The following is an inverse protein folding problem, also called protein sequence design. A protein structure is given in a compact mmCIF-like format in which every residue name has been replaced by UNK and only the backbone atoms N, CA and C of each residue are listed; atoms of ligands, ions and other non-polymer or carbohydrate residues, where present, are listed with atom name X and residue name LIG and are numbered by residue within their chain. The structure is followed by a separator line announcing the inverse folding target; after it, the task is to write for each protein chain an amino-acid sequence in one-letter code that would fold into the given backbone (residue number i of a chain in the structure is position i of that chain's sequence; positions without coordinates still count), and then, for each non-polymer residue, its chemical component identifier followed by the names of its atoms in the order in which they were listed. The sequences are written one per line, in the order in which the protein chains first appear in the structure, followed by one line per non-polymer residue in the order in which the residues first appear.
data_IF_253064818529
#
_entry.id   IF_253064818529
#
_cell.length_a   1.000
_cell.length_b   1.000
_cell.length_c   1.000
_cell.angle_alpha   90.00
_cell.angle_beta   90.00
_cell.angle_gamma   90.00
#
_symmetry.space_group_name_H-M   'P 1'
#
loop_
_entity.id
_entity.type
_entity.pdbx_description
1 polymer ?
#
# COMPACT_ATOMS: atom_id res chain seq x y z
N UNK A 1 20.22 -7.06 24.93
CA UNK A 1 18.82 -6.11 24.10
C UNK A 1 19.44 -5.62 23.01
N UNK A 2 18.39 -6.93 21.62
CA UNK A 2 18.96 -7.20 20.30
C UNK A 2 18.81 -5.60 19.97
N UNK A 3 18.98 -5.54 18.35
CA UNK A 3 18.23 -3.86 17.53
C UNK A 3 17.32 -4.17 17.47
N UNK A 4 16.44 -5.53 16.88
CA UNK A 4 14.95 -5.76 16.88
C UNK A 4 14.18 -5.24 18.08
N UNK A 5 14.56 -5.87 19.03
CA UNK A 5 14.31 -5.13 20.12
C UNK A 5 14.04 -3.89 20.80
N UNK A 6 14.98 -2.90 20.18
CA UNK A 6 14.94 -1.63 20.01
C UNK A 6 14.20 -1.29 19.47
N UNK A 7 14.11 -1.76 17.94
CA UNK A 7 12.77 -1.48 17.02
C UNK A 7 11.71 -1.33 17.55
N UNK A 8 11.45 -2.48 18.14
CA UNK A 8 10.26 -2.98 18.85
C UNK A 8 9.68 -1.99 19.86
N UNK A 9 10.66 -1.38 20.88
CA UNK A 9 10.46 -0.08 22.12
C UNK A 9 9.54 1.09 21.48
N UNK A 10 10.25 1.35 20.10
CA UNK A 10 9.81 2.50 20.03
C UNK A 10 7.89 2.99 19.46
N UNK A 11 7.25 1.71 18.89
CA UNK A 11 6.29 1.22 19.09
C UNK A 11 5.85 1.33 21.13
N UNK A 12 4.82 1.69 21.04
CA UNK A 12 3.80 1.69 22.38
C UNK A 12 3.20 0.11 22.15
N UNK A 13 3.90 -0.78 22.51
CA UNK A 13 3.13 -2.09 22.47
C UNK A 13 1.79 -2.42 23.24
N UNK A 14 1.80 -2.02 24.48
CA UNK A 14 -0.17 -1.36 24.62
C UNK A 14 -0.70 -1.23 24.11
N UNK A 15 -0.82 0.02 23.06
CA UNK A 15 -1.48 0.25 22.33
C UNK A 15 -1.53 -0.19 20.83
N UNK A 16 -0.60 -0.32 20.21
CA UNK A 16 -0.43 -0.84 18.89
C UNK A 16 -0.60 -2.75 19.31
N UNK A 17 -0.60 -3.49 20.60
CA UNK A 17 -0.55 -4.78 20.31
C UNK A 17 0.69 -4.66 19.82
N UNK A 18 1.30 -6.27 20.44
CA UNK A 18 2.98 -6.53 19.76
C UNK A 18 3.12 -7.13 18.59
N UNK A 19 1.60 -7.75 17.73
CA UNK A 19 2.23 -8.40 16.31
C UNK A 19 1.71 -7.55 15.57
N UNK A 20 1.40 -6.52 15.50
CA UNK A 20 1.52 -5.05 14.51
C UNK A 20 2.71 -4.02 14.54
N UNK A 21 3.41 -4.07 16.01
CA UNK A 21 4.17 -3.22 16.42
C UNK A 21 5.90 -4.03 15.42
N UNK A 22 5.38 -5.87 15.85
CA UNK A 22 6.42 -6.79 14.69
C UNK A 22 6.26 -6.76 13.28
N UNK A 23 5.16 -6.21 12.90
CA UNK A 23 5.02 -5.87 11.68
C UNK A 23 6.06 -4.83 10.75
N UNK A 24 5.27 -3.50 11.68
CA UNK A 24 6.06 -2.29 11.21
C UNK A 24 7.58 -2.35 11.45
N UNK A 25 8.32 -2.89 12.15
CA UNK A 25 9.75 -3.41 12.56
C UNK A 25 9.89 -4.33 11.83
N UNK A 26 9.19 -5.22 10.94
CA UNK A 26 9.62 -6.32 9.37
C UNK A 26 9.60 -5.42 8.91
N UNK A 27 8.88 -4.55 8.53
CA UNK A 27 8.81 -3.48 6.93
C UNK A 27 9.77 -2.58 6.71
N UNK A 28 10.29 -1.91 7.76
CA UNK A 28 11.45 -1.45 8.12
C UNK A 28 12.66 -1.81 7.93
N UNK A 29 12.94 -3.23 8.17
CA UNK A 29 13.49 -3.77 8.11
C UNK A 29 14.22 -4.56 6.42
N UNK A 30 12.85 -4.82 5.92
CA UNK A 30 12.47 -5.17 4.36
C UNK A 30 13.51 -3.75 3.64
N UNK A 31 12.61 -2.80 4.27
CA UNK A 31 13.11 -1.43 3.15
C UNK A 31 14.59 -1.83 3.25
N UNK A 32 15.41 -1.44 4.29
CA UNK A 32 16.69 -1.36 4.83
C UNK A 32 17.45 -2.50 3.67
N UNK A 33 17.39 -4.03 3.95
CA UNK A 33 17.41 -4.86 3.24
C UNK A 33 17.66 -4.76 1.21
N UNK A 34 16.13 -4.08 1.03
CA UNK A 34 15.93 -3.35 -0.45
C UNK A 34 16.84 -2.39 -0.84
N UNK A 35 17.22 -1.43 0.27
CA UNK A 35 17.74 -0.60 -0.08
C UNK A 35 19.32 -0.71 -0.21
N UNK A 36 20.00 -1.65 0.75
CA UNK A 36 21.14 -2.44 0.06
C UNK A 36 21.63 -3.29 -0.95
N UNK A 37 20.36 -3.68 -1.00
CA UNK A 37 20.54 -4.26 -2.92
C UNK A 37 20.26 -3.25 -4.03
N UNK A 38 20.88 -1.76 -4.10
CA UNK A 38 19.79 -1.15 -4.61
C UNK A 38 18.65 -1.21 -5.67
N UNK A 39 17.87 -1.82 -5.06
CA UNK A 39 16.07 -2.07 -5.06
C UNK A 39 15.61 -0.85 -5.88
N UNK A 40 16.23 0.07 -4.69
CA UNK A 40 15.54 1.73 -4.93
C UNK A 40 15.89 2.99 -6.26
N UNK A 41 17.14 2.16 -7.33
CA UNK A 41 17.47 2.24 -7.93
C UNK A 41 16.70 2.15 -9.30
N UNK A 42 15.80 1.26 -9.27
CA UNK A 42 14.65 0.50 -10.42
C UNK A 42 13.25 0.65 -9.62
N UNK A 43 12.72 0.88 -8.60
CA UNK A 43 11.74 0.48 -8.04
C UNK A 43 11.02 1.91 -6.86
N UNK A 44 9.98 2.50 -6.32
CA UNK A 44 9.54 2.88 -5.48
C UNK A 44 8.56 2.09 -4.51
N UNK A 45 8.51 2.83 -3.61
CA UNK A 45 7.61 2.19 -2.82
C UNK A 45 6.23 2.61 -2.60
N UNK A 46 4.73 2.15 -2.78
CA UNK A 46 3.79 2.84 -2.57
C UNK A 46 3.13 2.01 -1.90
N UNK A 47 1.32 2.57 -1.85
CA UNK A 47 0.40 1.89 -1.32
C UNK A 47 0.67 2.41 0.21
N UNK A 48 -1.00 1.82 1.01
CA UNK A 48 -0.98 1.53 2.30
C UNK A 48 0.10 1.97 3.85
N UNK A 49 0.94 0.70 2.77
CA UNK A 49 2.30 0.77 4.02
C UNK A 49 3.23 2.27 4.19
N UNK A 50 3.28 2.68 2.65
CA UNK A 50 4.24 3.97 2.56
C UNK A 50 3.35 4.94 3.27
N UNK A 51 1.93 5.20 3.23
CA UNK A 51 1.58 5.97 3.82
C UNK A 51 1.51 6.11 5.40
N UNK A 52 1.57 4.50 5.76
CA UNK A 52 1.82 4.45 7.33
C UNK A 52 2.86 5.10 7.87
N UNK A 53 4.17 4.32 7.01
CA UNK A 53 5.56 4.47 7.58
C UNK A 53 6.07 6.10 7.22
N UNK A 54 5.68 6.48 5.95
CA UNK A 54 6.75 7.72 5.82
C UNK A 54 5.32 9.03 6.06
N UNK A 55 4.14 9.27 6.22
CA UNK A 55 2.86 10.16 6.14
C UNK A 55 2.10 10.26 7.36
N UNK A 56 2.14 8.97 8.49
CA UNK A 56 1.55 9.18 9.46
C UNK A 56 0.07 8.61 9.88
N UNK A 57 -0.25 7.71 8.49
CA UNK A 57 -1.10 7.11 8.65
C UNK A 57 -1.58 6.47 9.84
N UNK A 58 -2.90 6.87 10.55
CA UNK A 58 -2.69 6.21 11.42
C UNK A 58 -3.33 4.75 11.63
N UNK A 59 -4.17 3.78 10.73
CA UNK A 59 -4.36 2.89 10.37
C UNK A 59 -3.05 1.78 10.06
N UNK A 60 -3.31 0.72 10.68
CA UNK A 60 -2.38 -0.43 10.21
C UNK A 60 -2.43 -0.86 8.91
N UNK A 61 -0.92 -1.30 8.43
CA UNK A 61 -0.56 -1.53 7.17
C UNK A 61 -0.27 -3.17 6.61
N UNK A 62 -0.25 -4.54 6.45
CA UNK A 62 0.39 -5.64 6.44
C UNK A 62 1.18 -5.52 5.19
N UNK A 63 0.78 -5.15 3.49
CA UNK A 63 1.03 -5.17 2.59
C UNK A 63 2.50 -4.62 2.37
N UNK A 64 3.46 -4.82 1.68
CA UNK A 64 4.33 -3.80 1.07
C UNK A 64 4.31 -4.15 -0.41
N UNK A 65 3.51 -2.70 -1.11
CA UNK A 65 3.86 -2.23 -2.72
C UNK A 65 4.68 -1.61 -3.27
N UNK A 66 5.34 -1.98 -4.04
CA UNK A 66 6.25 -1.20 -5.10
C UNK A 66 6.20 -1.63 -6.22
N UNK A 67 6.62 -0.48 -7.13
CA UNK A 67 6.58 0.16 -8.82
C UNK A 67 7.67 0.38 -9.31
N UNK A 68 7.80 -0.52 -10.00
CA UNK A 68 8.91 -0.17 -11.35
C UNK A 68 8.78 1.68 -11.36
N UNK A 69 10.27 2.04 -11.66
CA UNK A 69 9.79 3.98 -12.18
C UNK A 69 9.55 3.56 -13.82
N UNK A 70 9.97 2.37 -14.86
CA UNK A 70 9.78 2.38 -15.83
C UNK A 70 9.86 0.69 -15.98
N UNK A 71 8.83 0.40 -16.86
CA UNK A 71 8.24 -1.36 -17.38
C UNK A 71 9.46 -2.11 -17.77
N UNK A 72 9.15 -3.20 -16.87
CA UNK A 72 10.86 -4.25 -16.84
C UNK A 72 10.25 -5.33 -17.00
N UNK A 73 10.07 -6.05 -18.38
CA UNK A 73 8.85 -7.73 -17.40
C UNK A 73 10.07 -9.00 -17.68
N UNK A 74 11.29 -8.65 -17.58
CA UNK A 74 12.80 -9.46 -16.97
C UNK A 74 13.22 -9.02 -15.53
N UNK A 75 12.23 -7.94 -14.76
CA UNK A 75 12.62 -7.94 -13.37
C UNK A 75 12.62 -9.07 -12.54
N UNK A 76 13.16 -9.42 -11.98
CA UNK A 76 13.28 -10.22 -11.02
C UNK A 76 13.97 -10.06 -9.33
N UNK A 77 12.55 -10.14 -8.88
CA UNK A 77 12.73 -9.36 -6.78
C UNK A 77 13.67 -10.37 -6.15
N UNK A 78 14.00 -11.69 -6.60
CA UNK A 78 14.98 -13.03 -5.85
C UNK A 78 16.41 -12.58 -6.10
N UNK A 79 16.30 -11.68 -6.79
CA UNK A 79 18.07 -11.03 -6.75
C UNK A 79 18.10 -9.89 -5.39
N UNK A 80 17.50 -9.58 -4.62
CA UNK A 80 17.22 -8.54 -3.87
C UNK A 80 17.04 -9.19 -2.17
N UNK A 81 16.82 -10.68 -2.28
CA UNK A 81 16.34 -11.67 -1.53
C UNK A 81 17.63 -11.50 -0.45
N UNK A 82 18.80 -11.94 -0.80
CA UNK A 82 20.16 -12.16 -0.18
C UNK A 82 20.43 -10.67 0.85
N UNK A 83 20.20 -9.59 0.36
CA UNK A 83 20.32 -8.54 0.92
C UNK A 83 19.43 -8.38 1.82
N UNK A 84 18.17 -8.94 1.42
CA UNK A 84 16.51 -8.71 2.85
C UNK A 84 17.29 -9.56 4.27
N UNK A 85 17.57 -10.78 3.62
CA UNK A 85 18.16 -12.03 4.47
C UNK A 85 18.94 -11.27 5.70
N UNK A 86 20.59 -10.74 4.88
CA UNK A 86 21.07 -10.50 5.78
C UNK A 86 20.83 -9.23 6.63
N UNK A 87 20.11 -8.47 6.45
CA UNK A 87 19.65 -7.43 7.44
C UNK A 87 18.22 -8.05 8.66
N UNK A 88 17.52 -9.19 8.29
CA UNK A 88 17.08 -9.95 9.40
C UNK A 88 18.34 -10.44 9.91
N UNK A 89 19.44 -11.15 9.50
CA UNK A 89 20.42 -11.90 10.32
C UNK A 89 21.19 -11.00 11.09
N UNK A 90 21.15 -10.24 10.63
CA UNK A 90 22.27 -8.75 11.51
C UNK A 90 21.28 -8.29 12.82
N UNK A 91 19.80 -8.39 12.68
CA UNK A 91 19.32 -8.18 13.94
C UNK A 91 18.83 -9.49 14.80
N UNK A 92 19.24 -10.67 14.65
CA UNK A 92 19.12 -11.57 14.80
C UNK A 92 17.73 -12.58 14.84
N UNK A 93 17.41 -12.28 13.74
CA UNK A 93 16.20 -13.22 13.15
C UNK A 93 16.73 -13.41 11.74
N UNK A 94 15.83 -15.03 11.54
CA UNK A 94 16.02 -15.64 10.84
C UNK A 94 14.34 -15.74 10.01
N UNK A 95 14.62 -15.63 8.52
CA UNK A 95 13.73 -15.46 7.67
C UNK A 95 13.46 -16.23 6.82
N UNK A 96 12.34 -16.28 6.03
CA UNK A 96 12.06 -17.19 4.70
C UNK A 96 10.98 -16.65 3.43
N UNK A 97 11.45 -16.26 2.32
CA UNK A 97 11.22 -15.56 1.62
C UNK A 97 10.63 -16.52 0.15
N UNK A 98 9.08 -16.64 0.12
CA UNK A 98 8.85 -17.81 -0.48
C UNK A 98 7.72 -17.12 -1.97
N UNK A 99 8.01 -17.21 -3.43
CA UNK A 99 7.57 -17.07 -4.54
C UNK A 99 5.74 -17.65 -4.05
N UNK A 100 4.83 -16.65 -4.20
CA UNK A 100 3.60 -17.06 -4.52
C UNK A 100 2.83 -17.56 -5.55
N UNK A 101 2.90 -18.99 -5.81
CA UNK A 101 2.35 -19.47 -6.68
C UNK A 101 0.83 -18.94 -7.17
N UNK A 102 0.41 -17.92 -8.33
CA UNK A 102 -0.83 -17.54 -8.92
C UNK A 102 -1.69 -19.19 -8.65
N UNK A 103 -2.60 -19.53 -8.17
CA UNK A 103 -3.56 -20.19 -7.97
C UNK A 103 -4.57 -19.83 -8.77
N UNK A 104 -4.42 -20.28 -10.43
CA UNK A 104 -5.18 -20.28 -11.46
C UNK A 104 -6.28 -20.72 -10.84
N UNK A 105 -7.57 -20.14 -10.04
CA UNK A 105 -8.60 -20.03 -10.25
C UNK A 105 -9.54 -19.92 -11.72
N UNK A 106 -9.82 -20.51 -12.26
CA UNK A 106 -11.12 -20.06 -13.13
C UNK A 106 -11.29 -19.11 -14.39
N UNK A 107 -11.49 -19.20 -15.38
CA UNK A 107 -11.49 -18.62 -16.83
C UNK A 107 -11.84 -16.96 -16.66
N UNK A 108 -12.62 -17.09 -15.77
CA UNK A 108 -13.86 -15.15 -15.78
C UNK A 108 -13.20 -14.52 -14.24
N UNK A 109 -12.89 -13.33 -14.13
CA UNK A 109 -12.93 -12.39 -13.17
C UNK A 109 -11.22 -12.24 -12.84
N UNK A 110 -10.29 -11.82 -13.57
CA UNK A 110 -9.10 -11.02 -13.14
C UNK A 110 -8.92 -9.64 -14.14
N UNK A 111 -9.76 -8.89 -14.65
CA UNK A 111 -9.34 -7.61 -14.70
C UNK A 111 -8.48 -7.35 -14.12
N UNK A 112 -8.00 -7.05 -12.87
CA UNK A 112 -7.47 -6.52 -12.09
C UNK A 112 -6.43 -7.52 -10.97
N UNK A 113 -6.17 -8.28 -11.48
CA UNK A 113 -5.19 -9.32 -10.87
C UNK A 113 -4.35 -9.14 -12.21
N UNK A 114 -3.31 -8.00 -12.21
CA UNK A 114 -1.91 -8.29 -13.15
C UNK A 114 -1.25 -9.17 -13.66
N UNK A 115 -1.50 -9.56 -14.98
CA UNK A 115 -0.54 -10.47 -15.48
C UNK A 115 1.11 -10.36 -14.77
N UNK A 116 1.41 -8.90 -14.54
CA UNK A 116 3.00 -8.72 -14.46
C UNK A 116 2.84 -7.73 -13.13
N UNK A 117 2.14 -8.66 -12.18
CA UNK A 117 2.61 -8.23 -10.72
C UNK A 117 3.76 -9.29 -9.99
N UNK A 118 4.93 -9.23 -9.33
CA UNK A 118 5.37 -10.75 -9.03
C UNK A 118 5.12 -10.48 -7.72
N UNK A 119 4.57 -11.32 -7.03
CA UNK A 119 4.30 -11.18 -5.32
C UNK A 119 4.87 -12.59 -4.55
N UNK A 120 5.58 -12.31 -3.51
CA UNK A 120 6.48 -13.07 -2.94
C UNK A 120 5.81 -12.69 -1.22
N UNK A 121 5.78 -13.67 -0.36
CA UNK A 121 5.40 -13.93 1.26
C UNK A 121 6.64 -13.89 2.19
N UNK A 122 7.43 -13.11 2.97
CA UNK A 122 8.24 -13.16 3.80
C UNK A 122 7.59 -13.46 5.22
N UNK A 123 8.76 -14.76 5.94
CA UNK A 123 7.69 -14.99 7.22
C UNK A 123 9.15 -14.98 8.38
N UNK A 124 8.92 -14.97 9.49
CA UNK A 124 9.70 -15.55 10.42
C UNK A 124 10.15 -17.33 10.21
N UNK A 125 11.24 -17.79 10.36
CA UNK A 125 11.36 -19.50 9.96
C UNK A 125 10.83 -19.87 11.49
N UNK A 126 10.57 -19.35 12.43
CA UNK A 126 9.94 -19.65 13.72
C UNK A 126 8.60 -19.28 14.21
N UNK A 127 8.20 -18.50 13.95
CA UNK A 127 7.32 -17.62 14.42
C UNK A 127 6.28 -17.40 13.17
N UNK A 128 5.34 -18.48 12.83
CA UNK A 128 4.58 -18.79 11.94
C UNK A 128 3.70 -18.10 11.39
N UNK A 129 3.27 -16.61 12.66
CA UNK A 129 1.93 -16.09 12.81
C UNK A 129 1.99 -14.58 11.96
N UNK A 130 2.96 -14.44 11.72
CA UNK A 130 3.46 -12.97 10.85
C UNK A 130 4.40 -13.18 9.64
N UNK A 131 3.37 -12.96 8.81
CA UNK A 131 3.18 -12.67 7.19
C UNK A 131 3.53 -11.56 6.28
N UNK A 132 4.42 -11.50 5.84
CA UNK A 132 4.45 -10.05 5.10
C UNK A 132 4.45 -10.40 3.62
N UNK A 133 3.60 -9.79 2.97
CA UNK A 133 3.45 -10.14 1.73
C UNK A 133 4.15 -8.36 0.89
N UNK A 134 5.00 -8.96 -0.11
CA UNK A 134 5.63 -8.05 -1.29
C UNK A 134 5.15 -8.30 -2.58
N UNK A 135 4.53 -7.51 -3.27
CA UNK A 135 4.29 -6.99 -4.04
C UNK A 135 4.99 -6.09 -4.81
N UNK A 136 5.05 -6.21 -6.19
CA UNK A 136 6.16 -4.86 -7.49
C UNK A 136 5.05 -4.62 -8.94
N UNK A 137 4.62 -4.10 -9.04
CA UNK A 137 4.29 -3.76 -10.25
C UNK A 137 5.33 -3.69 -11.15
N UNK A 138 5.93 -4.53 -12.38
CA UNK A 138 6.95 -4.34 -13.72
C UNK A 138 6.05 -3.45 -14.77
N UNK A 139 4.78 -3.53 -14.85
CA UNK A 139 4.34 -2.93 -15.90
C UNK A 139 3.39 -1.46 -15.43
N UNK A 140 3.77 -0.35 -14.79
CA UNK A 140 3.26 0.59 -14.29
C UNK A 140 2.59 1.60 -15.34
N UNK A 141 1.86 2.32 -14.96
CA UNK A 141 1.03 3.21 -15.60
C UNK A 141 2.14 4.37 -15.66
N UNK A 142 3.01 4.84 -16.40
CA UNK A 142 3.91 6.10 -16.17
C UNK A 142 3.17 7.47 -15.96
N UNK A 143 4.18 8.91 -15.93
CA UNK A 143 3.53 9.78 -15.28
C UNK A 143 3.08 10.07 -13.87
N UNK A 144 4.14 9.47 -12.78
CA UNK A 144 3.61 9.57 -11.67
C UNK A 144 5.54 9.81 -11.39
N UNK A 145 5.76 10.86 -9.88
CA UNK A 145 6.77 11.25 -9.42
C UNK A 145 7.44 10.58 -8.15
N UNK A 146 8.27 10.91 -7.87
CA UNK A 146 8.92 10.11 -6.92
C UNK A 146 9.68 10.99 -5.51
N UNK A 147 9.82 10.76 -4.53
CA UNK A 147 10.59 11.58 -3.68
C UNK A 147 11.30 10.66 -2.74
N UNK A 148 12.70 10.81 -2.07
CA UNK A 148 13.62 10.32 -1.06
C UNK A 148 12.64 10.60 0.09
N UNK A 149 12.78 9.61 1.05
CA UNK A 149 12.55 9.55 2.50
C UNK A 149 13.27 9.07 3.06
N UNK A 150 13.60 9.57 4.64
CA UNK A 150 14.56 9.24 5.47
C UNK A 150 13.68 8.22 6.32
N UNK A 151 14.65 6.69 6.87
CA UNK A 151 14.31 5.88 7.72
C UNK A 151 15.65 6.12 7.86
N UNK A 152 15.62 6.11 9.99
CA UNK A 152 16.82 5.87 10.77
C UNK A 152 16.98 4.47 10.99
N UNK A 153 16.38 3.74 10.89
CA UNK A 153 16.48 2.54 11.64
C UNK A 153 15.90 1.02 10.58
N UNK A 154 17.17 0.31 10.64
CA UNK A 154 17.90 -0.20 11.36
C UNK A 154 19.19 0.34 11.37
N UNK A 155 19.48 1.19 10.26
CA UNK A 155 20.26 2.08 10.25
C UNK A 155 20.07 3.55 9.02
N UNK A 156 20.69 4.26 9.39
CA UNK A 156 19.89 5.59 8.26
C UNK A 156 20.34 5.27 6.78
N UNK A 157 19.27 5.38 6.02
CA UNK A 157 18.53 5.10 4.59
C UNK A 157 17.82 5.67 3.82
N UNK A 158 17.65 6.39 2.79
CA UNK A 158 16.76 6.86 1.83
C UNK A 158 16.51 5.66 1.17
N UNK A 159 14.56 5.91 1.43
CA UNK A 159 13.51 5.50 0.46
C UNK A 159 12.90 6.18 -1.10
N UNK A 160 12.87 5.70 -2.24
CA UNK A 160 12.16 6.05 -2.81
C UNK A 160 10.93 5.76 -2.57
N UNK A 161 9.94 6.70 -3.00
CA UNK A 161 8.98 6.77 -2.48
C UNK A 161 8.03 7.81 -3.67
N UNK A 162 6.41 7.12 -3.81
CA UNK A 162 5.79 7.91 -4.53
C UNK A 162 5.37 9.24 -3.94
N UNK A 163 5.30 10.47 -4.71
CA UNK A 163 4.58 11.51 -3.98
C UNK A 163 3.52 11.58 -3.85
N UNK A 164 2.99 12.09 -2.67
CA UNK A 164 1.87 11.99 -2.18
C UNK A 164 0.52 12.03 -3.09
N UNK A 165 0.87 13.30 -3.70
CA UNK A 165 -0.78 13.13 -5.22
C UNK A 165 -0.61 12.10 -6.22
N UNK A 166 0.36 11.16 -6.16
CA UNK A 166 0.60 10.09 -7.24
C UNK A 166 0.00 8.66 -6.09
N UNK A 167 0.28 8.78 -4.80
CA UNK A 167 -0.39 7.65 -3.97
C UNK A 167 -2.18 8.16 -3.89
N UNK A 168 -2.27 9.01 -4.07
CA UNK A 168 -3.96 9.39 -3.92
C UNK A 168 -4.71 8.99 -5.12
N UNK A 169 -3.64 9.23 -6.54
CA UNK A 169 -4.60 8.56 -7.65
C UNK A 169 -4.94 7.49 -7.65
N UNK A 170 -3.66 6.46 -7.07
CA UNK A 170 -3.21 5.23 -6.85
C UNK A 170 -4.69 4.35 -6.05
N UNK A 171 -4.60 5.19 -4.83
CA UNK A 171 -6.19 4.62 -4.18
C UNK A 171 -7.40 5.02 -4.72
N UNK A 172 -7.24 6.55 -5.54
CA UNK A 172 -9.17 6.89 -5.96
C UNK A 172 -9.11 5.95 -7.41
N UNK A 173 -7.82 5.70 -8.20
CA UNK A 173 -8.36 4.02 -9.05
C UNK A 173 -8.85 3.07 -8.52
N UNK A 174 -8.30 2.42 -7.17
CA UNK A 174 -8.51 1.31 -6.33
C UNK A 174 -10.18 1.58 -6.14
N UNK A 175 -10.81 2.41 -5.64
CA UNK A 175 -11.40 2.44 -4.97
C UNK A 175 -12.83 2.89 -5.73
N UNK A 176 -12.43 3.42 -6.99
CA UNK A 176 -13.97 3.64 -7.81
C UNK A 176 -14.19 2.67 -9.08
N UNK A 177 -12.98 2.00 -9.55
CA UNK A 177 -12.70 0.97 -10.52
C UNK A 177 -12.78 -0.85 -10.07
N UNK A 178 -12.04 -0.48 -8.80
CA UNK A 178 -11.68 -2.16 -8.33
C UNK A 178 -13.09 -2.68 -8.23
N UNK A 179 -13.47 -3.60 -8.96
CA UNK A 179 -14.57 -4.94 -8.71
C UNK A 179 -14.73 -5.69 -7.94
N UNK A 180 -15.07 -5.78 -6.95
CA UNK A 180 -15.11 -6.93 -5.96
C UNK A 180 -16.42 -7.46 -5.75
N UNK A 181 -16.83 -8.58 -6.68
CA UNK A 181 -17.97 -8.99 -6.37
C UNK A 181 -18.95 -9.34 -4.85
N UNK A 182 -18.14 -9.05 -3.67
CA UNK A 182 -18.66 -9.45 -2.94
C UNK A 182 -17.32 -8.89 -1.56
N UNK A 183 -17.03 -8.15 -1.70
CA UNK A 183 -16.09 -7.59 -0.49
C UNK A 183 -15.56 -6.05 -0.60
N UNK A 184 -16.42 -5.36 0.32
CA UNK A 184 -15.71 -3.86 -0.51
C UNK A 184 -14.14 -3.91 0.65
N UNK A 185 -13.33 -3.08 0.25
CA UNK A 185 -12.18 -2.89 0.46
C UNK A 185 -11.80 -1.26 1.51
N UNK A 186 -12.43 -1.48 2.73
CA UNK A 186 -12.57 -0.38 4.04
C UNK A 186 -11.42 0.59 3.94
N UNK A 187 -10.40 -0.16 3.77
CA UNK A 187 -8.98 0.47 3.76
C UNK A 187 -9.27 1.55 2.87
N UNK A 188 -9.75 1.87 1.83
CA UNK A 188 -9.69 2.54 0.55
C UNK A 188 -10.40 4.04 0.97
N UNK A 189 -11.51 3.52 1.95
CA UNK A 189 -12.10 4.55 2.18
C UNK A 189 -11.41 5.21 3.36
N UNK A 190 -11.22 4.29 4.41
CA UNK A 190 -10.02 5.44 5.38
C UNK A 190 -8.62 5.86 4.52
N UNK A 191 -7.76 6.01 3.74
CA UNK A 191 -7.18 6.45 2.97
C UNK A 191 -7.73 7.65 2.49
N UNK A 192 -8.66 7.23 1.72
CA UNK A 192 -9.53 8.73 0.78
C UNK A 192 -9.73 9.83 1.86
N UNK A 193 -10.70 9.71 2.94
CA UNK A 193 -10.87 10.16 4.19
C UNK A 193 -9.63 11.31 5.00
N UNK A 194 -8.27 10.24 4.91
CA UNK A 194 -6.66 10.93 5.18
C UNK A 194 -6.04 11.26 4.27
N UNK A 195 -6.45 11.32 3.16
CA UNK A 195 -6.09 12.75 1.96
C UNK A 195 -7.07 13.80 1.47
N UNK A 196 -8.19 13.55 2.71
CA UNK A 196 -8.74 15.14 2.32
C UNK A 196 -8.77 15.82 3.43
N UNK A 197 -8.71 15.12 4.81
CA UNK A 197 -8.30 15.71 6.01
C UNK A 197 -6.37 16.39 6.07
N UNK A 198 -6.11 15.59 5.15
CA UNK A 198 -4.50 16.51 5.26
C UNK A 198 -3.78 17.23 4.18
N UNK A 199 -4.96 17.77 3.44
CA UNK A 199 -5.46 18.59 1.96
C UNK A 199 -4.59 18.38 0.75
N UNK A 200 -4.48 16.77 0.57
CA UNK A 200 -3.42 16.58 -0.70
C UNK A 200 -3.83 17.10 -1.76
N UNK A 201 -3.91 17.31 -2.98
CA UNK A 201 -4.11 17.23 -3.88
C UNK A 201 -3.92 15.67 -5.04
N UNK A 202 -4.90 15.98 -5.92
CA UNK A 202 -4.91 14.10 -6.48
C UNK A 202 -4.18 14.80 -7.84
N UNK A 203 -3.21 14.11 -8.23
CA UNK A 203 -2.62 14.18 -9.29
C UNK A 203 -3.80 13.46 -10.43
N UNK A 204 -4.47 14.05 -10.92
CA UNK A 204 -5.27 13.57 -12.29
C UNK A 204 -4.65 12.86 -13.22
N UNK A 205 -3.22 13.72 -13.63
CA UNK A 205 -2.63 12.74 -15.27
C UNK A 205 -2.40 11.45 -15.03
N UNK A 206 -1.87 11.44 -13.33
CA UNK A 206 -1.20 9.72 -13.41
C UNK A 206 -2.76 9.15 -12.89
N UNK A 207 -3.99 9.37 -12.44
CA UNK A 207 -4.96 8.73 -12.18
C UNK A 207 -5.48 8.63 -13.55
N UNK A 208 -5.23 9.03 -14.85
CA UNK A 208 -5.93 9.06 -16.08
C UNK A 208 -5.24 8.28 -16.67
N UNK A 209 -3.74 8.23 -16.61
CA UNK A 209 -3.06 6.85 -17.18
C UNK A 209 -3.56 5.61 -16.40
N UNK A 210 -3.83 5.41 -15.27
CA UNK A 210 -4.16 4.14 -14.50
C UNK A 210 -5.19 3.82 -14.42
N UNK A 211 -6.71 4.98 -15.02
CA UNK A 211 -8.03 4.34 -16.03
C UNK A 211 -7.87 3.84 -17.25
N UNK A 212 -6.69 4.20 -18.50
CA UNK A 212 -6.55 4.18 -19.28
C UNK A 212 -5.82 2.77 -19.69
N UNK A 213 -4.53 2.50 -18.64
CA UNK A 213 -4.36 1.02 -19.23
C UNK A 213 -4.61 0.03 -18.46
N UNK A 214 -5.61 0.47 -17.01
CA UNK A 214 -6.16 -0.73 -16.35
C UNK A 214 -8.06 -0.90 -17.30
N UNK A 215 -8.72 0.09 -17.73
CA UNK A 215 -10.05 0.02 -17.80
C UNK A 215 -10.27 0.30 -19.43
N UNK A 216 -9.02 0.90 -20.25
CA UNK A 216 -8.96 0.50 -21.39
C UNK A 216 -9.66 2.53 -21.87
N UNK A 217 -10.01 2.70 -20.84
CA UNK A 217 -10.90 4.01 -21.16
C UNK A 217 -10.30 5.57 -20.88
N UNK A 218 -10.71 6.68 -21.46
CA UNK A 218 -10.44 7.90 -21.26
C UNK A 218 -11.02 8.88 -20.56
N UNK A 219 -11.19 9.46 -19.63
CA UNK A 219 -12.17 10.49 -18.81
C UNK A 219 -11.59 11.25 -17.97
N UNK A 220 -12.34 12.34 -18.31
CA UNK A 220 -12.41 13.94 -17.56
C UNK A 220 -12.92 13.89 -16.40
N UNK A 221 -12.12 14.83 -15.56
CA UNK A 221 -12.12 14.82 -14.14
C UNK A 221 -13.57 15.00 -13.60
N UNK A 222 -14.72 15.58 -14.33
CA UNK A 222 -15.93 15.79 -14.50
C UNK A 222 -16.82 14.29 -14.35
N UNK A 223 -15.97 13.49 -15.42
CA UNK A 223 -16.43 12.16 -15.51
C UNK A 223 -16.23 11.31 -14.57
N UNK A 224 -14.97 11.21 -13.82
CA UNK A 224 -14.20 10.77 -12.63
C UNK A 224 -14.88 10.83 -11.51
N UNK A 225 -15.46 12.08 -11.46
CA UNK A 225 -16.07 12.54 -9.95
C UNK A 225 -18.09 12.28 -10.24
N UNK A 226 -17.98 11.98 -11.18
CA UNK A 226 -19.62 10.95 -11.23
C UNK A 226 -19.68 9.82 -11.26
N UNK A 227 -18.42 9.16 -11.46
CA UNK A 227 -18.13 7.32 -11.52
C UNK A 227 -17.88 6.88 -9.65
N UNK A 228 -17.34 8.55 -9.28
CA UNK A 228 -16.67 8.04 -7.87
C UNK A 228 -18.59 8.55 -7.02
N UNK A 229 -18.96 9.40 -7.01
CA UNK A 229 -20.72 9.91 -6.66
C UNK A 229 -20.97 8.36 -6.75
N UNK A 230 -21.49 8.16 -8.23
CA UNK A 230 -22.43 6.82 -8.28
C UNK A 230 -21.34 5.61 -7.25
N UNK A 231 -20.48 5.48 -7.20
CA UNK A 231 -19.62 4.41 -6.34
C UNK A 231 -19.75 4.91 -4.74
N UNK A 232 -20.00 5.86 -4.51
CA UNK A 232 -19.78 6.48 -2.75
C UNK A 232 -21.92 6.07 -2.44
N UNK A 233 -22.44 6.52 -3.64
CA UNK A 233 -23.97 6.08 -3.56
C UNK A 233 -24.28 4.96 -3.33
N UNK A 234 -23.48 4.08 -4.04
CA UNK A 234 -24.17 2.18 -4.00
C UNK A 234 -23.45 1.26 -3.09
N UNK A 235 -22.42 2.47 -2.28
CA UNK A 235 -21.74 1.04 -2.08
C UNK A 235 -22.18 0.66 0.02
N UNK A 236 -22.13 0.12 0.32
CA UNK A 236 -22.65 -0.78 1.86
C UNK A 236 -21.55 -0.20 2.70
N UNK A 237 -21.87 0.66 3.13
CA UNK A 237 -21.06 1.63 4.11
C UNK A 237 -20.66 0.76 5.74
N UNK A 238 -21.60 -0.01 5.85
CA UNK A 238 -21.79 -1.29 7.06
C UNK A 238 -20.32 -2.07 6.62
N UNK A 239 -20.52 -2.40 5.33
CA UNK A 239 -19.81 -3.47 5.09
C UNK A 239 -18.19 -3.32 4.85
N UNK A 240 -18.29 -1.80 4.55
CA UNK A 240 -17.37 -0.95 4.64
C UNK A 240 -16.98 -0.46 6.30
N UNK A 241 -17.54 0.16 7.05
CA UNK A 241 -16.62 0.12 8.49
C UNK A 241 -16.06 -1.28 8.83
N UNK A 242 -16.98 -2.25 8.40
CA UNK A 242 -16.53 -4.33 9.40
C UNK A 242 -15.30 -3.93 8.69
N UNK A 243 -14.79 -4.28 7.51
CA UNK A 243 -13.59 -4.07 6.79
C UNK A 243 -12.17 -3.50 7.26
N UNK A 244 -12.43 -2.09 6.94
CA UNK A 244 -11.48 -1.40 8.38
C UNK A 244 -11.10 -1.79 9.56
N UNK A 245 -12.07 -2.18 10.35
CA UNK A 245 -12.27 -1.75 11.75
C UNK A 245 -11.56 -2.82 12.53
N UNK A 246 -10.30 -3.70 11.95
CA UNK A 246 -9.24 -4.74 12.57
C UNK A 246 -7.99 -3.84 12.13
N UNK A 247 -8.24 -2.86 11.40
CA UNK A 247 -6.88 -1.78 11.22
C UNK A 247 -6.65 -1.00 11.62
N UNK A 248 -7.71 -0.37 12.46
CA UNK A 248 -7.89 1.40 12.98
C UNK A 248 -7.63 1.19 14.50
N UNK A 249 -7.13 1.84 15.09
CA UNK A 249 -6.56 1.71 16.82
C UNK A 249 -8.60 2.51 17.05
N UNK A 250 -8.92 3.57 16.82
CA UNK A 250 -10.09 4.05 17.82
C UNK A 250 -11.18 3.71 16.42
N UNK A 251 -12.52 3.09 17.28
CA UNK A 251 -13.51 2.60 16.00
C UNK A 251 -14.64 3.77 16.14
N UNK A 252 -14.66 5.00 17.03
CA UNK A 252 -15.13 5.73 17.38
C UNK A 252 -15.15 6.91 15.84
N UNK A 253 -14.10 6.68 15.33
CA UNK A 253 -13.92 7.55 14.15
C UNK A 253 -14.80 7.34 13.18
N UNK A 254 -15.05 5.83 13.17
CA UNK A 254 -15.80 5.18 12.40
C UNK A 254 -17.54 5.94 12.13
N UNK A 255 -18.20 6.73 13.73
CA UNK A 255 -19.55 6.88 13.52
C UNK A 255 -19.62 7.72 12.86
N UNK A 256 -19.16 8.61 12.29
CA UNK A 256 -19.58 9.93 11.23
C UNK A 256 -20.07 9.33 9.69
N UNK A 257 -19.23 8.08 9.92
CA UNK A 257 -19.49 7.26 8.10
C UNK A 257 -20.88 7.28 7.89
N UNK A 258 -21.04 7.44 6.54
CA UNK A 258 -22.13 7.70 5.98
C UNK A 258 -21.98 8.02 4.01
N UNK A 259 -23.14 7.37 3.59
CA UNK A 259 -22.46 7.31 2.09
C UNK A 259 -22.83 9.29 2.10
N UNK A 260 -23.47 9.88 2.74
CA UNK A 260 -23.65 11.37 2.55
C UNK A 260 -22.44 11.65 3.01
N UNK A 261 -21.61 11.35 3.71
CA UNK A 261 -20.49 12.03 4.44
C UNK A 261 -19.34 11.68 3.60
N UNK A 262 -19.13 10.71 2.72
CA UNK A 262 -18.15 10.24 1.44
C UNK A 262 -18.28 11.36 0.63
N UNK A 263 -19.79 11.68 0.01
CA UNK A 263 -20.61 12.24 -0.91
C UNK A 263 -19.80 13.90 -0.78
N UNK A 264 -19.91 14.33 0.73
CA UNK A 264 -19.53 15.34 1.29
C UNK A 264 -17.49 15.35 1.11
N UNK A 265 -17.24 14.75 1.43
CA UNK A 265 -15.78 14.49 1.10
C UNK A 265 -15.46 14.57 -0.43
N UNK A 266 -16.07 14.01 -1.38
CA UNK A 266 -15.80 14.19 -2.73
C UNK A 266 -15.65 15.64 -3.26
N UNK A 267 -16.97 16.50 -2.81
CA UNK A 267 -16.66 17.68 -3.54
C UNK A 267 -15.62 18.34 -2.79
N UNK A 268 -14.57 17.99 -2.07
CA UNK A 268 -13.54 18.43 -1.41
C UNK A 268 -12.37 18.34 -2.19
N UNK A 269 -12.41 17.12 -3.44
CA UNK A 269 -11.24 16.93 -4.00
C UNK A 269 -10.39 18.17 -4.78
N UNK A 270 -9.07 18.21 -4.53
CA UNK A 270 -8.52 18.90 -4.95
C UNK A 270 -7.70 18.47 -5.97
N UNK A 271 -7.64 18.68 -7.51
CA UNK A 271 -6.78 18.33 -8.48
C UNK A 271 -5.45 18.84 -8.92
N UNK A 272 -4.53 18.05 -8.94
CA UNK A 272 -3.03 18.95 -9.12
C UNK A 272 -2.95 18.86 -10.79
#
# INVERSE_FOLDING_TARGET
MSLFDQMLKRYNVQEYGIQNATYEVMQEIILAGLYRGGFFNKAAFYGGTCLRIFHGMNRFSEDMDFSLIAPDTDFQLEEYFPAIINEFNAVGKDVVISKKEKKTFGRVESAFLKENTAAYDLKFQTEKSIKIKIEVDIDPPTKFETEQKLLLLPFSFMTRCFVLSDLFAGKMHAMVFRKWKQRVKGRDWYDFEWYIKNGVELNFSHLQERIKQFNGVEMSQTQFLNEMKERLADTDIDAVKRDVLPFIKNPDELEIWSNNYFLQLSAMIKFK
#
